data_IF_243168778869
#
_entry.id   IF_243168778869
#
_cell.length_a   1.000
_cell.length_b   1.000
_cell.length_c   1.000
_cell.angle_alpha   90.00
_cell.angle_beta   90.00
_cell.angle_gamma   90.00
#
_symmetry.space_group_name_H-M   'P 1'
#
loop_
_entity.id
_entity.type
_entity.pdbx_description
1 polymer ?
#
# COMPACT_ATOMS: atom_id res chain seq x y z
N UNK A 1 -1.73 31.09 -16.71
CA UNK A 1 -1.51 30.02 -15.85
C UNK A 1 -2.00 28.75 -16.12
N UNK A 2 -3.42 28.65 -16.77
CA UNK A 2 -4.37 27.69 -17.24
C UNK A 2 -3.33 26.78 -18.43
N UNK A 3 -2.93 27.57 -19.39
CA UNK A 3 -2.40 26.97 -20.57
C UNK A 3 -1.29 25.86 -19.70
N UNK A 4 -0.41 26.63 -18.99
CA UNK A 4 0.68 25.10 -17.93
C UNK A 4 0.25 24.54 -17.44
N UNK A 5 -1.25 24.34 -16.68
CA UNK A 5 -1.92 23.42 -16.31
C UNK A 5 -1.83 22.23 -17.13
N UNK A 6 -2.57 22.89 -18.59
CA UNK A 6 -3.23 21.56 -19.48
C UNK A 6 -2.14 21.19 -19.91
N UNK A 7 -0.83 21.61 -20.07
CA UNK A 7 -0.18 20.88 -20.45
C UNK A 7 0.26 19.91 -19.77
N UNK A 8 0.65 20.36 -18.01
CA UNK A 8 1.14 19.40 -16.90
C UNK A 8 0.16 18.50 -17.13
N UNK A 9 -1.59 18.74 -17.23
CA UNK A 9 -2.33 17.65 -17.37
C UNK A 9 -2.04 16.55 -18.25
N UNK A 10 -2.23 16.99 -19.18
CA UNK A 10 -2.14 16.32 -21.00
C UNK A 10 -0.74 15.23 -20.41
N UNK A 11 1.21 15.73 -20.33
CA UNK A 11 1.53 15.05 -20.25
C UNK A 11 1.17 14.17 -18.54
N UNK A 12 0.72 14.32 -17.47
CA UNK A 12 0.23 13.53 -16.69
C UNK A 12 -0.36 12.11 -16.99
N UNK A 13 -1.47 12.30 -18.24
CA UNK A 13 -2.08 11.03 -18.70
C UNK A 13 -0.82 9.78 -18.91
N UNK A 14 -0.02 10.70 -19.49
CA UNK A 14 1.01 9.65 -20.25
C UNK A 14 1.87 9.06 -19.15
N UNK A 15 1.95 9.63 -18.26
CA UNK A 15 2.68 9.37 -16.50
C UNK A 15 1.99 8.18 -16.26
N UNK A 16 0.78 7.79 -16.51
CA UNK A 16 -0.16 6.75 -15.55
C UNK A 16 0.18 5.41 -15.83
N UNK A 17 0.82 4.65 -16.74
CA UNK A 17 1.68 3.63 -16.71
C UNK A 17 2.84 3.76 -15.60
N UNK A 18 3.91 4.56 -15.71
CA UNK A 18 5.40 5.14 -14.54
C UNK A 18 4.18 5.12 -13.13
N UNK A 19 3.25 5.66 -12.73
CA UNK A 19 2.95 5.68 -11.75
C UNK A 19 2.17 4.57 -11.33
N UNK A 20 1.67 3.58 -12.43
CA UNK A 20 0.97 2.10 -11.85
C UNK A 20 2.26 1.01 -11.60
N UNK A 21 3.66 1.28 -12.49
CA UNK A 21 4.96 0.63 -11.81
C UNK A 21 5.13 1.10 -10.18
N UNK A 22 5.18 1.97 -10.14
CA UNK A 22 5.42 2.80 -8.92
C UNK A 22 4.57 2.26 -7.81
N UNK A 23 3.19 2.22 -7.91
CA UNK A 23 2.20 1.81 -6.80
C UNK A 23 2.73 0.20 -6.74
N UNK A 24 2.50 -0.31 -7.89
CA UNK A 24 3.31 -1.78 -7.40
C UNK A 24 3.80 -2.24 -7.14
N UNK A 25 5.28 -1.38 -7.34
CA UNK A 25 6.21 -1.82 -6.33
C UNK A 25 5.67 -1.07 -4.87
N UNK A 26 5.44 -0.26 -4.55
CA UNK A 26 5.22 0.21 -3.27
C UNK A 26 4.25 -0.87 -2.47
N UNK A 27 2.97 -1.06 -3.27
CA UNK A 27 2.28 -2.26 -2.74
C UNK A 27 3.26 -3.63 -2.43
N UNK A 28 3.97 -4.18 -3.08
CA UNK A 28 4.30 -4.83 -3.36
C UNK A 28 5.25 -5.06 -2.16
N UNK A 29 6.17 -3.98 -1.20
CA UNK A 29 6.71 -3.96 -0.20
C UNK A 29 5.99 -4.08 1.24
N UNK A 30 4.96 -3.27 1.13
CA UNK A 30 3.75 -3.66 1.65
C UNK A 30 3.45 -5.02 2.01
N UNK A 31 3.24 -5.80 1.14
CA UNK A 31 2.61 -7.38 1.16
C UNK A 31 3.99 -8.31 1.77
N UNK A 32 5.10 -7.55 1.46
CA UNK A 32 6.33 -8.43 2.24
C UNK A 32 6.57 -7.62 3.62
N UNK A 33 6.47 -6.78 3.76
CA UNK A 33 5.77 -6.24 5.44
C UNK A 33 5.08 -7.08 6.19
N UNK A 34 3.75 -7.28 5.48
CA UNK A 34 3.10 -8.59 6.34
C UNK A 34 3.13 -10.10 6.18
N UNK A 35 4.72 -10.25 5.53
CA UNK A 35 4.99 -11.50 5.99
C UNK A 35 4.54 -12.56 4.70
N UNK A 36 4.60 -11.49 3.74
CA UNK A 36 4.94 -12.61 2.49
C UNK A 36 5.89 -12.14 1.23
N UNK A 37 6.44 -13.36 0.84
CA UNK A 37 7.86 -13.94 0.82
C UNK A 37 8.05 -12.68 -0.86
N UNK A 38 9.19 -12.37 -1.25
CA UNK A 38 9.47 -11.65 -2.08
C UNK A 38 9.00 -12.93 -3.70
N UNK A 39 8.52 -13.92 -4.09
CA UNK A 39 8.60 -14.39 -4.65
C UNK A 39 7.17 -13.96 -5.75
N UNK A 40 8.12 -13.99 -6.89
CA UNK A 40 7.01 -13.72 -8.17
C UNK A 40 5.42 -14.12 -8.15
N UNK A 41 5.20 -15.69 -7.63
CA UNK A 41 4.34 -16.65 -7.33
C UNK A 41 3.77 -15.71 -6.67
N UNK A 42 4.26 -16.00 -5.02
CA UNK A 42 3.59 -15.56 -4.18
C UNK A 42 2.71 -13.91 -3.85
N UNK A 43 3.50 -13.51 -4.64
CA UNK A 43 3.01 -11.90 -4.49
C UNK A 43 2.13 -11.46 -5.34
N UNK A 44 1.62 -12.00 -6.99
CA UNK A 44 0.89 -12.09 -8.12
C UNK A 44 -0.42 -11.74 -8.22
N UNK A 45 -0.82 -12.56 -6.87
CA UNK A 45 -2.24 -13.49 -6.89
C UNK A 45 -2.51 -12.08 -5.57
N UNK A 46 -1.85 -11.56 -3.96
CA UNK A 46 -2.34 -11.14 -3.20
C UNK A 46 -1.95 -9.70 -3.41
N UNK A 47 -0.86 -9.42 -4.50
CA UNK A 47 -1.04 -7.98 -5.50
C UNK A 47 -2.10 -7.68 -6.03
N UNK A 48 -2.73 -8.84 -7.04
CA UNK A 48 -3.59 -8.16 -7.76
C UNK A 48 -5.11 -8.04 -6.75
N UNK A 49 -5.08 -8.83 -6.21
CA UNK A 49 -6.29 -8.46 -5.40
C UNK A 49 -6.31 -7.29 -3.90
N UNK A 50 -5.04 -6.76 -3.81
CA UNK A 50 -5.13 -5.58 -3.22
C UNK A 50 -5.03 -4.33 -3.95
N UNK A 51 -4.30 -4.66 -5.47
CA UNK A 51 -4.36 -3.35 -6.07
C UNK A 51 -5.59 -2.92 -6.62
N UNK A 52 -6.11 -4.02 -7.48
CA UNK A 52 -7.56 -4.18 -8.38
C UNK A 52 -8.60 -4.50 -7.50
N UNK A 53 -8.35 -4.98 -6.44
CA UNK A 53 -10.00 -5.38 -5.73
C UNK A 53 -10.43 -4.39 -5.31
N UNK A 54 -9.74 -3.40 -4.91
CA UNK A 54 -10.82 -2.53 -4.11
C UNK A 54 -11.61 -1.35 -4.79
N UNK A 55 -10.84 -1.09 -6.27
CA UNK A 55 -12.18 -0.83 -7.28
C UNK A 55 -12.91 -1.20 -7.99
N UNK A 56 -12.95 -2.58 -7.85
CA UNK A 56 -13.89 -3.62 -8.89
C UNK A 56 -14.63 -3.83 -7.58
N UNK A 57 -13.86 -3.71 -6.14
CA UNK A 57 -15.76 -3.77 -5.36
C UNK A 57 -16.52 -2.57 -4.69
N UNK A 58 -15.61 -1.40 -5.23
CA UNK A 58 -16.53 -0.57 -5.19
C UNK A 58 -17.08 -0.41 -6.35
N UNK A 59 -16.93 -0.56 -7.77
CA UNK A 59 -18.26 -0.78 -8.57
C UNK A 59 -19.39 -0.62 -8.36
N UNK A 60 -19.57 -1.99 -7.33
CA UNK A 60 -21.01 -2.50 -7.09
C UNK A 60 -21.79 -1.17 -6.49
N UNK A 61 -21.08 0.18 -5.94
CA UNK A 61 -22.23 1.17 -5.34
C UNK A 61 -21.74 2.02 -7.25
N UNK A 62 -20.78 2.10 -7.56
CA UNK A 62 -20.35 3.13 -9.07
C UNK A 62 -19.21 2.36 -9.52
N UNK A 63 -20.06 2.29 -10.97
CA UNK A 63 -19.37 1.81 -12.29
C UNK A 63 -17.81 2.59 -12.63
N UNK A 64 -17.02 3.22 -11.73
CA UNK A 64 -16.07 3.81 -12.21
C UNK A 64 -14.80 3.02 -12.66
N UNK A 65 -14.36 2.41 -11.69
CA UNK A 65 -13.04 1.64 -11.93
C UNK A 65 -13.19 0.00 -13.35
N UNK A 66 -12.28 0.58 -14.08
CA UNK A 66 -12.02 -0.45 -15.37
C UNK A 66 -10.40 -0.68 -15.38
N UNK A 67 -10.28 -2.31 -15.51
CA UNK A 67 -9.13 -2.71 -15.96
C UNK A 67 -8.64 -2.61 -17.07
N UNK A 68 -7.76 -1.76 -17.20
CA UNK A 68 -7.33 -1.02 -18.71
C UNK A 68 -6.11 -2.10 -19.37
N UNK A 69 -6.02 -2.70 -20.24
CA UNK A 69 -5.21 -3.29 -20.49
C UNK A 69 -3.73 -3.25 -20.17
N UNK A 70 -3.51 -1.72 -20.40
CA UNK A 70 -2.04 -1.14 -20.28
C UNK A 70 -2.13 -1.30 -18.90
N UNK A 71 -3.06 -0.68 -17.67
CA UNK A 71 -2.32 -0.59 -16.38
C UNK A 71 -2.53 -2.29 -15.50
N UNK A 72 -3.07 -3.30 -16.30
CA UNK A 72 -2.75 -4.42 -15.88
C UNK A 72 -1.27 -4.80 -16.20
N UNK A 73 -0.40 -4.65 -18.03
CA UNK A 73 0.59 -4.94 -18.16
C UNK A 73 1.29 -4.02 -16.90
N UNK A 74 1.20 -2.56 -16.60
CA UNK A 74 2.35 -1.74 -16.07
C UNK A 74 1.88 -2.03 -14.51
N UNK A 75 1.17 -2.77 -14.17
CA UNK A 75 1.34 -3.99 -12.90
C UNK A 75 2.16 -4.93 -12.49
N UNK A 76 2.17 -5.85 -13.90
CA UNK A 76 2.88 -6.75 -13.86
C UNK A 76 4.32 -6.68 -13.96
N UNK A 77 4.89 -5.93 -14.71
CA UNK A 77 5.95 -5.21 -14.80
C UNK A 77 6.29 -4.45 -13.42
N UNK A 78 5.41 -3.79 -13.12
CA UNK A 78 5.84 -3.36 -11.62
C UNK A 78 6.42 -4.78 -10.50
N UNK A 79 5.66 -5.04 -10.21
CA UNK A 79 5.23 -6.73 -9.64
C UNK A 79 6.87 -7.56 -9.67
N UNK A 80 7.46 -8.04 -11.32
CA UNK A 80 8.70 -8.37 -11.68
C UNK A 80 10.01 -7.49 -11.31
N UNK A 81 9.58 -6.22 -11.95
CA UNK A 81 10.80 -5.10 -11.20
C UNK A 81 11.28 -5.26 -9.92
N UNK A 82 9.94 -5.57 -8.68
CA UNK A 82 9.94 -5.73 -7.20
C UNK A 82 10.88 -7.00 -7.29
N UNK A 83 10.32 -8.15 -7.79
CA UNK A 83 10.66 -9.28 -7.24
C UNK A 83 12.16 -9.38 -7.60
N UNK A 84 13.02 -8.63 -8.86
CA UNK A 84 13.95 -8.66 -9.07
C UNK A 84 14.98 -7.43 -8.50
N UNK A 85 14.31 -6.61 -7.66
CA UNK A 85 15.21 -5.58 -7.08
C UNK A 85 14.90 -5.20 -5.43
N UNK A 86 14.46 -6.09 -5.06
CA UNK A 86 13.37 -6.37 -3.83
C UNK A 86 14.45 -6.01 -2.63
N UNK A 87 15.89 -6.83 -2.59
CA UNK A 87 17.30 -6.64 -2.16
C UNK A 87 17.61 -5.22 -1.93
N UNK A 88 17.33 -4.51 -3.28
CA UNK A 88 17.69 -2.85 -2.45
C UNK A 88 16.89 -1.91 -1.71
N UNK A 89 17.66 -1.99 -0.85
CA UNK A 89 17.26 -0.35 0.20
C UNK A 89 16.57 0.82 -0.47
N UNK A 90 16.86 1.30 -1.60
CA UNK A 90 17.15 2.72 -2.28
C UNK A 90 15.51 2.58 -3.25
N UNK A 91 14.95 1.46 -3.51
CA UNK A 91 13.73 1.37 -4.34
C UNK A 91 12.45 1.44 -3.20
N UNK A 92 12.58 1.47 -1.95
CA UNK A 92 11.35 1.40 -0.98
C UNK A 92 10.97 3.18 -0.94
N UNK A 93 12.23 4.27 -0.72
CA UNK A 93 11.96 5.62 -0.68
C UNK A 93 11.46 6.42 -2.12
N UNK A 94 12.41 5.47 -2.96
CA UNK A 94 12.15 6.45 -4.41
C UNK A 94 10.22 5.88 -5.08
N UNK A 95 9.84 4.34 -4.31
CA UNK A 95 8.58 4.14 -4.66
C UNK A 95 7.11 5.07 -4.15
N UNK A 96 7.66 5.25 -3.07
CA UNK A 96 6.64 5.95 -2.03
C UNK A 96 6.08 7.20 -2.04
N UNK A 97 6.69 7.87 -3.39
CA UNK A 97 5.83 9.11 -3.73
C UNK A 97 4.93 8.30 -4.97
N UNK A 98 4.99 7.24 -5.43
CA UNK A 98 4.06 7.18 -6.60
C UNK A 98 2.58 6.73 -6.30
N UNK A 99 2.55 6.51 -4.65
CA UNK A 99 0.99 6.00 -4.17
C UNK A 99 0.46 7.41 -4.02
N UNK A 100 0.90 8.73 -3.66
CA UNK A 100 0.60 10.07 -3.29
C UNK A 100 0.11 10.49 -4.25
N UNK A 101 0.93 10.71 -5.66
CA UNK A 101 0.58 10.93 -7.06
C UNK A 101 -0.66 10.47 -7.99
N UNK A 102 -0.24 8.86 -7.06
CA UNK A 102 -1.67 7.95 -8.13
C UNK A 102 -2.71 8.54 -7.20
N UNK A 103 -3.01 8.97 -6.23
CA UNK A 103 -4.02 9.18 -5.72
C UNK A 103 -4.67 10.68 -5.90
N UNK A 104 -4.04 11.16 -6.04
CA UNK A 104 -3.75 12.93 -6.63
C UNK A 104 -4.56 12.89 -7.66
N UNK A 105 -3.95 12.15 -8.76
CA UNK A 105 -4.23 12.03 -10.04
C UNK A 105 -5.80 11.46 -9.90
N UNK A 106 -6.22 10.17 -9.19
CA UNK A 106 -7.81 9.75 -8.82
C UNK A 106 -8.47 10.48 -8.27
N UNK A 107 -8.16 11.52 -7.36
CA UNK A 107 -9.17 13.01 -6.86
C UNK A 107 -9.14 13.37 -7.95
N UNK A 108 -8.31 14.19 -8.38
CA UNK A 108 -8.42 14.69 -9.47
C UNK A 108 -9.15 14.54 -10.54
N UNK A 109 -9.46 13.17 -11.23
CA UNK A 109 -10.70 12.37 -11.51
C UNK A 109 -11.90 12.53 -11.21
N UNK A 110 -12.05 12.51 -9.80
CA UNK A 110 -13.36 12.41 -9.37
C UNK A 110 -13.69 13.65 -9.02
N UNK A 111 -12.72 14.38 -8.91
CA UNK A 111 -13.36 16.26 -8.35
C UNK A 111 -13.67 16.78 -10.40
N UNK A 112 -13.33 16.22 -11.18
CA UNK A 112 -14.00 16.55 -12.91
C UNK A 112 -15.19 15.33 -13.56
N UNK A 113 -15.23 14.72 -12.54
CA UNK A 113 -16.48 14.31 -12.90
C UNK A 113 -17.83 14.72 -12.94
N UNK A 114 -18.67 14.16 -13.69
CA UNK A 114 -19.96 14.94 -13.80
C UNK A 114 -21.03 14.23 -12.56
N UNK A 115 -20.83 12.99 -12.46
CA UNK A 115 -21.74 11.94 -11.61
C UNK A 115 -21.89 12.82 -10.03
N UNK A 116 -23.04 12.87 -9.65
CA UNK A 116 -23.60 13.20 -8.35
C UNK A 116 -22.85 12.89 -6.77
N UNK A 117 -22.41 13.94 -5.94
CA UNK A 117 -21.50 13.89 -5.20
C UNK A 117 -21.58 12.81 -4.44
N UNK A 118 -22.59 12.07 -3.57
CA UNK A 118 -23.18 11.33 -2.71
C UNK A 118 -22.42 9.56 -3.56
N UNK A 119 -22.91 9.56 -4.48
CA UNK A 119 -22.37 8.20 -5.47
C UNK A 119 -20.85 8.64 -5.18
N UNK A 120 -19.62 9.75 -5.42
CA UNK A 120 -18.51 9.52 -5.75
C UNK A 120 -17.90 9.20 -3.98
N UNK A 121 -18.63 9.75 -2.98
CA UNK A 121 -18.62 9.63 -1.90
C UNK A 121 -18.77 8.05 -1.36
N UNK A 122 -19.86 7.07 -1.59
CA UNK A 122 -20.36 6.48 -1.79
C UNK A 122 -19.14 5.16 -2.04
N UNK A 123 -18.91 5.50 -3.35
CA UNK A 123 -17.60 4.82 -3.75
C UNK A 123 -16.25 4.99 -3.25
N UNK A 124 -15.99 6.10 -2.70
CA UNK A 124 -14.42 6.03 -1.63
C UNK A 124 -14.74 5.77 -0.62
N UNK A 125 -15.88 5.56 0.09
CA UNK A 125 -16.21 4.55 1.07
C UNK A 125 -16.04 3.50 1.04
N UNK A 126 -16.61 2.93 -0.10
CA UNK A 126 -16.72 1.53 -0.25
C UNK A 126 -15.09 1.07 -0.50
N UNK A 127 -14.36 1.41 -1.39
CA UNK A 127 -12.96 1.40 -1.70
C UNK A 127 -12.02 1.03 -0.40
N UNK A 128 -12.03 2.02 0.61
CA UNK A 128 -11.75 2.09 2.09
C UNK A 128 -12.31 0.48 2.94
N UNK A 129 -13.34 0.56 2.85
CA UNK A 129 -13.95 -0.88 3.40
C UNK A 129 -13.62 -1.96 2.83
N UNK A 130 -13.36 -1.95 1.32
CA UNK A 130 -12.57 -3.15 0.60
C UNK A 130 -11.24 -3.29 1.19
N UNK A 131 -10.53 -2.37 0.76
CA UNK A 131 -8.83 -2.25 1.30
C UNK A 131 -9.21 -3.14 2.95
N UNK A 132 -9.60 -2.47 3.34
CA UNK A 132 -9.40 -3.05 5.29
C UNK A 132 -10.35 -5.01 5.08
N UNK A 133 -11.11 -4.93 4.26
CA UNK A 133 -11.60 -6.48 4.05
C UNK A 133 -10.90 -7.45 3.08
N UNK A 134 -10.03 -7.29 2.22
CA UNK A 134 -9.06 -7.73 1.81
C UNK A 134 -7.59 -7.70 2.29
N UNK A 135 -7.46 -6.96 3.51
CA UNK A 135 -6.26 -6.50 3.98
C UNK A 135 -6.20 -8.12 5.20
N UNK A 136 -7.91 -7.95 5.25
CA UNK A 136 -7.77 -8.96 6.44
C UNK A 136 -8.02 -10.37 6.18
N UNK A 137 -8.71 -10.74 5.14
CA UNK A 137 -8.69 -11.98 3.99
C UNK A 137 -6.87 -12.56 3.84
N UNK A 138 -6.24 -11.79 3.90
CA UNK A 138 -5.11 -11.85 2.98
C UNK A 138 -3.63 -12.20 4.21
N UNK A 139 -3.86 -11.43 5.33
CA UNK A 139 -3.37 -11.24 6.17
C UNK A 139 -3.78 -12.25 7.84
N UNK A 140 -4.90 -12.37 7.67
CA UNK A 140 -5.59 -12.97 8.64
C UNK A 140 -5.24 -11.70 10.19
N UNK A 141 -4.94 -10.98 10.00
CA UNK A 141 -4.91 -10.03 10.91
C UNK A 141 -6.53 -9.21 11.62
N UNK A 142 -6.58 -8.70 12.42
CA UNK A 142 -7.76 -8.43 13.35
C UNK A 142 -8.01 -7.17 12.61
N UNK A 143 -9.11 -6.91 12.31
CA UNK A 143 -9.55 -5.37 11.52
C UNK A 143 -9.72 -4.76 12.74
N UNK A 144 -8.46 -3.52 12.90
CA UNK A 144 -8.19 -2.41 13.15
C UNK A 144 -8.31 -1.05 12.31
N UNK A 145 -9.50 -0.86 12.18
CA UNK A 145 -9.82 0.44 11.02
C UNK A 145 -8.66 1.95 12.29
N UNK A 146 -7.53 2.50 11.96
CA UNK A 146 -6.92 3.23 12.96
C UNK A 146 -7.98 4.65 12.58
N UNK A 147 -8.17 5.03 14.19
CA UNK A 147 -8.78 6.48 13.63
C UNK A 147 -8.28 7.51 12.82
N UNK A 148 -6.95 7.62 12.40
CA UNK A 148 -6.38 8.15 12.05
C UNK A 148 -6.34 8.23 10.27
N UNK A 149 -6.43 6.81 9.92
CA UNK A 149 -7.27 6.54 8.24
C UNK A 149 -8.63 7.40 8.12
N UNK A 150 -9.60 6.81 9.15
CA UNK A 150 -10.29 7.16 9.01
C UNK A 150 -10.56 8.68 8.75
N UNK A 151 -9.98 9.72 9.80
CA UNK A 151 -9.63 10.70 9.47
C UNK A 151 -9.49 11.67 8.26
N UNK A 152 -7.71 10.58 7.74
CA UNK A 152 -7.73 10.74 6.68
C UNK A 152 -8.62 10.81 5.33
N UNK A 153 -9.44 9.68 4.98
CA UNK A 153 -9.99 9.72 4.17
C UNK A 153 -11.06 10.67 4.17
N UNK A 154 -12.07 11.03 5.61
CA UNK A 154 -13.15 12.19 6.04
C UNK A 154 -12.22 13.51 5.17
N UNK A 155 -10.75 13.83 5.60
CA UNK A 155 -10.17 15.24 5.34
C UNK A 155 -10.13 15.15 3.70
N UNK A 156 -9.92 14.12 2.91
CA UNK A 156 -10.11 14.09 1.69
C UNK A 156 -11.49 14.13 0.69
N UNK A 157 -12.32 13.40 1.14
CA UNK A 157 -13.74 13.38 1.24
C UNK A 157 -14.01 15.11 1.02
N UNK A 158 -13.59 15.53 2.35
CA UNK A 158 -14.16 17.18 2.53
C UNK A 158 -13.35 17.69 1.55
N UNK A 159 -12.42 18.37 1.35
CA UNK A 159 -11.39 18.64 0.40
C UNK A 159 -11.97 18.18 -1.52
N UNK A 160 -12.26 17.14 -1.60
CA UNK A 160 -13.24 16.54 -2.49
C UNK A 160 -14.73 17.58 -2.94
N UNK A 161 -15.57 17.60 -1.78
CA UNK A 161 -17.04 18.54 -1.64
C UNK A 161 -16.14 19.69 -1.96
N UNK A 162 -15.23 20.87 -1.44
CA UNK A 162 -14.79 22.05 -1.44
C UNK A 162 -14.23 22.01 -3.39
N UNK A 163 -13.65 21.19 -3.46
CA UNK A 163 -12.96 21.18 -4.88
C UNK A 163 -14.03 21.19 -5.47
N UNK A 164 -15.25 20.34 -5.65
CA UNK A 164 -16.39 20.31 -6.40
C UNK A 164 -17.04 21.54 -6.44
N UNK A 165 -17.08 22.23 -5.72
CA UNK A 165 -18.50 23.02 -5.00
C UNK A 165 -17.90 24.88 -5.36
N UNK A 166 -16.51 24.48 -5.53
CA UNK A 166 -15.81 26.46 -5.65
C UNK A 166 -15.39 25.86 -6.96
N UNK A 167 -15.05 24.90 -7.69
CA UNK A 167 -14.96 24.56 -9.06
C UNK A 167 -13.04 24.43 -9.31
N UNK A 168 -12.29 24.29 -7.77
CA UNK A 168 -10.93 24.88 -7.75
C UNK A 168 -9.87 24.27 -8.95
N UNK A 169 -8.95 24.55 -9.31
CA UNK A 169 -7.58 24.13 -10.09
C UNK A 169 -7.58 22.90 -10.02
N UNK A 170 -7.05 21.84 -10.66
CA UNK A 170 -6.51 20.71 -10.69
C UNK A 170 -5.26 19.75 -9.91
N UNK A 171 -4.27 21.58 -9.83
CA UNK A 171 -3.03 21.28 -8.79
C UNK A 171 -3.19 21.64 -7.32
N UNK A 172 -4.71 22.49 -6.91
CA UNK A 172 -5.00 22.66 -5.54
C UNK A 172 -5.23 21.43 -4.99
N UNK A 173 -6.12 20.17 -5.87
CA UNK A 173 -6.17 18.81 -4.79
C UNK A 173 -5.01 17.91 -5.15
N UNK A 174 -4.33 17.99 -6.00
CA UNK A 174 -2.88 17.48 -6.16
C UNK A 174 -2.01 17.64 -4.58
N UNK A 175 -2.28 19.07 -4.39
CA UNK A 175 -1.33 19.32 -3.29
C UNK A 175 -2.39 19.48 -1.86
N UNK A 176 -3.47 19.74 -1.95
CA UNK A 176 -3.90 18.80 -0.27
C UNK A 176 -4.19 17.21 -0.25
N UNK A 177 -3.90 16.51 -1.44
CA UNK A 177 -3.81 15.09 -1.16
C UNK A 177 -2.02 14.88 -0.51
N UNK A 178 -1.19 15.48 -1.03
CA UNK A 178 0.25 15.70 -1.29
C UNK A 178 0.43 16.03 0.65
N UNK A 179 -0.54 17.50 1.22
CA UNK A 179 -0.31 17.55 2.41
C UNK A 179 -1.24 16.53 3.20
N UNK A 180 -1.93 15.96 3.01
CA UNK A 180 -2.59 15.06 3.91
C UNK A 180 -1.81 13.64 3.73
N UNK A 181 -1.19 13.01 2.61
CA UNK A 181 -0.21 12.50 2.48
C UNK A 181 1.41 12.49 3.04
N UNK A 182 1.82 13.40 3.48
CA UNK A 182 2.77 13.65 4.24
C UNK A 182 3.14 13.39 5.37
N UNK A 183 2.14 13.57 5.78
CA UNK A 183 1.88 12.29 7.70
C UNK A 183 2.50 10.94 7.75
N UNK A 184 1.54 10.19 7.00
CA UNK A 184 2.11 9.01 6.30
C UNK A 184 3.72 8.59 6.42
N UNK A 185 3.95 9.63 5.01
CA UNK A 185 5.32 9.66 4.27
C UNK A 185 6.22 10.11 5.44
N UNK A 186 5.84 11.01 5.81
CA UNK A 186 7.11 11.47 7.15
C UNK A 186 7.65 10.31 8.33
N UNK A 187 6.68 9.31 8.56
CA UNK A 187 6.39 8.11 9.88
C UNK A 187 7.37 7.23 8.84
N UNK A 188 7.23 7.10 7.71
CA UNK A 188 7.75 5.82 6.97
C UNK A 188 9.28 6.39 6.53
N UNK A 189 9.84 7.69 6.26
CA UNK A 189 10.86 8.43 6.34
C UNK A 189 11.49 8.04 7.23
N UNK A 190 11.15 8.75 8.33
CA UNK A 190 11.65 8.71 10.06
C UNK A 190 12.00 7.19 10.30
N UNK A 191 11.31 6.57 10.08
CA UNK A 191 11.85 4.77 10.68
C UNK A 191 12.96 4.18 9.93
N UNK A 192 13.17 4.82 8.35
CA UNK A 192 14.13 4.29 7.80
C UNK A 192 15.72 4.68 8.78
N UNK A 193 15.21 5.78 8.85
CA UNK A 193 16.86 6.56 9.37
C UNK A 193 17.00 5.94 10.91
N UNK A 194 16.22 5.06 11.54
CA UNK A 194 16.13 4.51 12.67
C UNK A 194 16.76 2.94 12.47
N UNK A 195 16.01 2.84 11.49
CA UNK A 195 16.19 0.88 11.16
C UNK A 195 17.93 0.80 11.02
N UNK A 196 18.44 1.92 9.92
CA UNK A 196 19.68 1.71 9.59
C UNK A 196 20.66 1.82 10.59
N UNK A 197 20.44 3.19 11.72
CA UNK A 197 21.27 2.68 12.67
C UNK A 197 21.43 1.67 13.82
N UNK A 198 20.44 1.12 13.96
CA UNK A 198 20.12 -0.61 14.81
C UNK A 198 21.49 -1.46 14.32
N UNK A 199 21.22 -1.82 12.78
CA UNK A 199 21.68 -2.63 11.79
C UNK A 199 23.69 -2.45 12.03
N UNK A 200 23.73 -0.78 12.11
CA UNK A 200 25.39 -0.14 12.30
C UNK A 200 25.83 -0.68 13.70
N UNK A 201 24.98 -0.62 14.95
CA UNK A 201 25.24 -0.59 16.15
C UNK A 201 25.56 -2.19 16.95
N UNK A 202 24.84 -3.09 16.09
CA UNK A 202 24.92 -4.43 16.13
C UNK A 202 26.14 -5.52 15.04
N UNK A 203 27.16 -4.49 14.42
CA UNK A 203 28.31 -4.83 13.63
C UNK A 203 29.60 -4.20 14.37
N UNK A 204 29.35 -3.40 15.83
CA UNK A 204 30.37 -2.67 16.49
C UNK A 204 31.01 -3.75 17.13
N UNK A 205 30.29 -4.56 17.98
CA UNK A 205 30.48 -5.20 18.66
C UNK A 205 30.65 -6.90 19.12
N UNK A 206 31.27 -7.46 17.61
CA UNK A 206 31.96 -8.63 17.87
C UNK A 206 33.34 -8.56 18.00
N UNK A 207 33.64 -8.56 19.03
CA UNK A 207 35.33 -8.75 18.74
C UNK A 207 35.77 -10.67 18.81
N UNK A 208 36.95 -10.52 18.02
CA UNK A 208 37.11 -12.07 18.05
C UNK A 208 37.96 -12.57 19.02
N UNK A 209 37.19 -13.75 19.40
CA UNK A 209 37.30 -14.61 20.22
C UNK A 209 37.40 -15.95 19.89
N UNK A 210 38.61 -16.05 19.68
CA UNK A 210 39.21 -17.78 19.24
C UNK A 210 38.84 -18.95 20.09
N UNK A 211 37.92 -20.07 19.69
CA UNK A 211 38.27 -21.36 20.11
C UNK A 211 37.87 -21.60 21.45
N UNK A 212 36.80 -23.07 21.17
CA UNK A 212 37.07 -24.20 21.68
C UNK A 212 36.12 -24.93 21.81
N UNK A 213 36.04 -26.57 20.94
CA UNK A 213 35.63 -27.75 21.12
C UNK A 213 33.85 -27.76 21.94
N UNK A 214 33.42 -28.78 20.91
CA UNK A 214 32.89 -29.81 21.08
C UNK A 214 30.95 -30.00 21.38
N UNK A 215 30.32 -31.03 20.78
CA UNK A 215 29.26 -32.05 21.20
C UNK A 215 28.12 -31.26 21.53
N UNK A 216 27.22 -31.77 19.97
CA UNK A 216 25.80 -31.76 19.90
C UNK A 216 25.61 -33.15 20.61
N UNK A 217 24.18 -34.18 20.67
CA UNK A 217 22.83 -32.62 21.27
C UNK A 217 22.54 -33.73 22.08
N UNK A 218 20.92 -32.40 22.47
CA UNK A 218 20.13 -33.29 23.57
C UNK A 218 18.97 -33.11 22.81
N UNK A 219 18.23 -33.87 22.17
CA UNK A 219 16.62 -33.89 21.75
C UNK A 219 15.56 -34.27 23.36
N UNK A 220 15.14 -33.30 23.40
CA UNK A 220 14.13 -32.81 24.42
C UNK A 220 12.79 -33.80 23.89
N UNK A 221 12.31 -35.03 24.29
CA UNK A 221 11.39 -35.94 23.87
C UNK A 221 10.06 -35.26 24.27
N UNK A 222 9.29 -34.47 24.17
CA UNK A 222 8.01 -33.88 24.60
C UNK A 222 6.66 -35.16 25.08
N UNK A 223 6.74 -35.23 26.21
CA UNK A 223 5.84 -36.25 27.39
C UNK A 223 4.29 -35.97 26.41
N UNK A 224 3.67 -37.41 26.29
CA UNK A 224 2.15 -37.09 25.28
C UNK A 224 2.01 -37.54 26.12
N UNK A 225 0.71 -36.64 26.75
CA UNK A 225 -0.28 -36.60 27.92
C UNK A 225 -1.44 -37.74 27.19
N UNK A 226 -1.67 -38.67 28.04
CA UNK A 226 -2.78 -39.53 27.87
C UNK A 226 -3.78 -38.71 27.99
N UNK A 227 -5.22 -38.36 27.50
CA UNK A 227 -6.22 -38.18 27.61
C UNK A 227 -7.21 -39.29 28.49
N UNK A 228 -7.54 -39.38 30.12
CA UNK A 228 -8.47 -40.28 30.17
C UNK A 228 -9.63 -39.78 29.86
N UNK A 229 -10.57 -40.51 29.18
CA UNK A 229 -12.17 -39.82 29.02
C UNK A 229 -12.61 -40.52 30.37
N UNK A 230 -13.37 -39.83 31.26
CA UNK A 230 -14.45 -40.04 31.79
C UNK A 230 -15.35 -40.86 31.14
N UNK A 231 -15.69 -42.54 31.98
CA UNK A 231 -17.02 -42.67 32.24
C UNK A 231 -18.35 -42.42 33.07
N UNK A 232 -19.25 -42.28 32.99
CA UNK A 232 -20.12 -42.26 33.92
C UNK A 232 -20.97 -41.20 33.08
N UNK A 233 -22.40 -41.15 33.45
CA UNK A 233 -23.92 -42.66 33.48
C UNK A 233 -25.05 -42.34 32.77
#
# INVERSE_FOLDING_TARGET
MDALARTFLHNIARLRPIVTVGCAISSSYALCENGIDANLSDMLLPGLLMFFGPGLCANIVYKEAKITRMGLVSYFIGVAIFSMFSRMRILKPATAIFPVIGRGLMYVGLKNNKHPFHLVVGWLLAIEISVALIQKMLFNKKMRISGDKMGETFFLIAGLGVGRLYRLPNYTMMVMVALISVGPLMQTLVSFTVSNRQKKSSASLSSPSSSVQNAHPKVKVAKRKTATKPKNI
#
